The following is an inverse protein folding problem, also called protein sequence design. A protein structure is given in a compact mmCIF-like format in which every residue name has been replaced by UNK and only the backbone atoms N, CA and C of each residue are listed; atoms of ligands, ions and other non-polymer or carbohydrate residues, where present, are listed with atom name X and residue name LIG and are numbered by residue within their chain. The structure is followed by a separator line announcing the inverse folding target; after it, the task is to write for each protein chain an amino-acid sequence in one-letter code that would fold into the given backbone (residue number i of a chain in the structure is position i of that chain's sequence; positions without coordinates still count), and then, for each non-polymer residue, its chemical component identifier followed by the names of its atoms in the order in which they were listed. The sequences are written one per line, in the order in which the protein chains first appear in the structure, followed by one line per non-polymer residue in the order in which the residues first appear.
data_IF_153723550182
#
_entry.id   IF_153723550182
#
_cell.length_a   1.000
_cell.length_b   1.000
_cell.length_c   1.000
_cell.angle_alpha   90.00
_cell.angle_beta   90.00
_cell.angle_gamma   90.00
#
_symmetry.space_group_name_H-M   'P 1'
#
loop_
_entity.id
_entity.type
_entity.pdbx_description
1 polymer ?
#
# COMPACT_ATOMS: atom_id res chain seq x y z
N UNK A 1 8.08 -0.69 17.62
CA UNK A 1 7.00 0.38 17.36
C UNK A 1 5.91 0.43 16.52
N UNK A 2 4.43 -0.05 16.71
CA UNK A 2 4.27 -0.31 15.27
C UNK A 2 4.27 1.33 14.45
N UNK A 3 3.28 0.84 13.57
CA UNK A 3 3.35 2.39 12.25
C UNK A 3 2.80 3.11 13.16
N UNK A 4 3.33 4.77 12.89
CA UNK A 4 2.49 5.63 13.24
C UNK A 4 2.03 6.26 12.71
N UNK A 5 1.29 5.76 11.18
CA UNK A 5 0.30 6.29 10.35
C UNK A 5 -0.64 5.81 11.02
N UNK A 6 -1.85 6.95 11.01
CA UNK A 6 -2.96 6.39 11.49
C UNK A 6 -4.25 6.85 10.32
N UNK A 7 -4.82 5.74 9.64
CA UNK A 7 -5.99 5.85 8.66
C UNK A 7 -7.10 6.38 8.83
N UNK A 8 -7.65 7.02 8.35
CA UNK A 8 -8.96 8.11 8.33
C UNK A 8 -9.47 7.94 6.91
N UNK A 9 -10.62 7.30 7.34
CA UNK A 9 -11.64 6.43 5.76
C UNK A 9 -11.59 7.71 4.84
N UNK A 10 -12.49 8.63 5.23
CA UNK A 10 -12.81 10.04 4.46
C UNK A 10 -11.91 10.69 4.03
N UNK A 11 -10.68 10.86 4.72
CA UNK A 11 -9.66 11.52 4.15
C UNK A 11 -9.02 10.86 3.27
N UNK A 12 -8.47 9.70 2.86
CA UNK A 12 -8.17 8.41 2.33
C UNK A 12 -9.19 8.58 1.02
N UNK A 13 -10.37 8.41 1.26
CA UNK A 13 -11.28 8.22 -0.15
C UNK A 13 -11.15 9.38 -0.74
N UNK A 14 -10.84 10.75 -0.11
CA UNK A 14 -11.36 12.40 -0.43
C UNK A 14 -9.45 12.41 -1.24
N UNK A 15 -8.59 12.14 -0.99
CA UNK A 15 -7.06 11.99 -1.23
C UNK A 15 -6.37 11.22 -2.00
N UNK A 16 -7.03 9.86 -1.67
CA UNK A 16 -6.14 8.56 -2.29
C UNK A 16 -7.06 7.75 -3.45
N UNK A 17 -8.42 7.96 -3.49
CA UNK A 17 -9.10 7.32 -4.46
C UNK A 17 -8.49 6.22 -5.71
N UNK A 18 -7.39 7.40 -6.08
CA UNK A 18 -6.46 6.86 -7.59
C UNK A 18 -5.79 5.28 -7.35
N UNK A 19 -6.15 5.26 -5.83
CA UNK A 19 -5.27 4.12 -5.18
C UNK A 19 -6.23 2.76 -6.17
N UNK A 20 -7.14 2.70 -5.76
CA UNK A 20 -8.26 1.98 -6.07
C UNK A 20 -8.87 2.00 -7.85
N UNK A 21 -9.03 3.36 -7.97
CA UNK A 21 -8.78 3.35 -9.22
C UNK A 21 -7.97 2.53 -10.37
N UNK A 22 -6.97 2.97 -9.71
CA UNK A 22 -5.62 2.34 -10.76
C UNK A 22 -5.42 1.06 -10.45
N UNK A 23 -5.77 0.22 -9.15
CA UNK A 23 -6.04 -1.17 -9.15
C UNK A 23 -6.15 -2.50 -10.13
N UNK A 24 -7.06 -1.63 -11.29
CA UNK A 24 -7.72 -2.84 -12.54
C UNK A 24 -6.86 -4.12 -12.94
N UNK A 25 -5.78 -3.54 -12.76
CA UNK A 25 -4.03 -4.24 -13.85
C UNK A 25 -4.22 -5.62 -13.17
N UNK A 26 -3.95 -5.04 -11.33
CA UNK A 26 -3.52 -6.32 -10.72
C UNK A 26 -5.07 -6.88 -10.29
N UNK A 27 -6.30 -6.41 -10.45
CA UNK A 27 -7.51 -7.36 -10.65
C UNK A 27 -7.60 -8.43 -11.94
N UNK A 28 -6.90 -8.06 -12.90
CA UNK A 28 -6.38 -8.35 -14.08
C UNK A 28 -5.66 -9.81 -14.04
N UNK A 29 -4.67 -9.70 -13.36
CA UNK A 29 -3.66 -10.13 -12.75
C UNK A 29 -4.23 -11.53 -11.70
N UNK A 30 -5.15 -11.33 -10.81
CA UNK A 30 -5.64 -11.72 -10.01
C UNK A 30 -6.37 -12.94 -10.84
N UNK A 31 -7.07 -12.25 -11.88
CA UNK A 31 -8.18 -13.20 -12.84
C UNK A 31 -9.47 -13.80 -11.76
N UNK A 32 -10.08 -13.49 -10.72
CA UNK A 32 -10.81 -14.08 -9.92
C UNK A 32 -11.88 -14.58 -10.49
N UNK A 33 -12.57 -16.48 -10.68
CA UNK A 33 -13.47 -17.02 -10.90
C UNK A 33 -14.14 -16.89 -9.46
N UNK A 34 -15.60 -16.91 -9.98
CA UNK A 34 -16.98 -17.28 -8.99
C UNK A 34 -16.72 -18.39 -8.32
N UNK A 35 -17.32 -18.24 -6.99
CA UNK A 35 -16.55 -19.36 -6.22
C UNK A 35 -15.63 -19.72 -5.45
N UNK A 36 -14.57 -18.38 -6.04
CA UNK A 36 -13.22 -18.97 -5.15
C UNK A 36 -13.26 -18.42 -3.78
N UNK A 37 -12.91 -18.76 -2.62
CA UNK A 37 -12.50 -17.95 -2.01
C UNK A 37 -11.34 -17.28 -1.67
N UNK A 38 -11.15 -15.77 -1.26
CA UNK A 38 -10.34 -14.60 -1.54
C UNK A 38 -10.14 -14.42 -0.17
N UNK A 39 -8.80 -14.12 -0.10
CA UNK A 39 -8.41 -12.63 1.16
C UNK A 39 -8.16 -11.74 0.57
N UNK A 40 -8.69 -10.29 0.82
CA UNK A 40 -7.90 -8.90 0.65
C UNK A 40 -7.25 -8.77 2.01
N UNK A 41 -5.54 -8.88 1.49
CA UNK A 41 -5.12 -8.42 2.62
C UNK A 41 -4.74 -6.84 2.42
N UNK A 42 -5.23 -5.70 3.29
CA UNK A 42 -4.80 -4.55 3.54
C UNK A 42 -6.27 -3.98 2.41
N UNK A 43 -7.76 -4.54 2.97
CA UNK A 43 -8.96 -4.39 2.31
C UNK A 43 -8.84 -2.91 2.48
N UNK A 44 -8.29 -2.11 3.08
CA UNK A 44 -8.90 -0.58 2.99
C UNK A 44 -10.67 -0.48 4.01
N UNK A 45 -11.07 0.88 2.95
CA UNK A 45 -12.15 1.08 2.85
C UNK A 45 -12.63 0.11 1.86
N UNK A 46 -12.83 -1.09 1.47
CA UNK A 46 -13.41 -1.87 0.53
C UNK A 46 -13.37 -1.98 -1.06
N UNK A 47 -12.86 -0.50 -1.36
CA UNK A 47 -13.32 0.00 -2.41
C UNK A 47 -12.92 -0.68 -3.74
N UNK A 48 -11.56 -2.00 -3.45
CA UNK A 48 -11.43 -2.31 -4.34
C UNK A 48 -12.12 -3.64 -4.01
N UNK A 49 -12.05 -4.24 -3.20
CA UNK A 49 -13.13 -5.48 -2.60
C UNK A 49 -14.17 -5.47 -3.47
N UNK A 50 -14.90 -4.48 -3.59
CA UNK A 50 -16.49 -4.46 -4.14
C UNK A 50 -16.22 -5.19 -5.61
N UNK A 51 -15.20 -4.92 -6.24
CA UNK A 51 -15.16 -5.50 -7.56
C UNK A 51 -14.74 -6.70 -7.59
N UNK A 52 -14.04 -7.69 -6.13
CA UNK A 52 -13.83 -8.97 -6.22
C UNK A 52 -15.02 -9.40 -6.22
N UNK A 53 -15.85 -9.00 -5.26
CA UNK A 53 -17.40 -9.74 -5.16
C UNK A 53 -18.22 -9.47 -6.11
N UNK A 54 -18.15 -8.35 -6.50
CA UNK A 54 -19.08 -8.29 -8.14
C UNK A 54 -18.47 -9.28 -8.98
N UNK A 55 -17.28 -10.01 -9.33
CA UNK A 55 -16.74 -10.95 -9.71
C UNK A 55 -16.89 -12.42 -9.62
N UNK A 56 -17.94 -12.15 -8.57
CA UNK A 56 -18.51 -13.54 -8.14
C UNK A 56 -17.66 -14.26 -6.89
N UNK A 57 -16.68 -14.02 -6.24
CA UNK A 57 -15.59 -14.09 -5.31
C UNK A 57 -16.26 -14.14 -4.16
N UNK A 58 -15.70 -15.30 -3.24
CA UNK A 58 -16.11 -15.27 -1.82
C UNK A 58 -14.46 -14.61 -0.80
N UNK A 59 -15.02 -13.47 -0.70
CA UNK A 59 -14.34 -12.27 0.09
C UNK A 59 -14.40 -12.57 1.53
N UNK A 60 -13.14 -11.85 2.23
CA UNK A 60 -12.49 -11.95 3.41
C UNK A 60 -11.86 -10.85 3.40
N UNK A 61 -11.93 -9.71 3.58
CA UNK A 61 -11.52 -8.72 4.12
C UNK A 61 -10.40 -8.16 5.20
N UNK A 62 -9.17 -8.07 4.93
CA UNK A 62 -8.36 -7.89 6.82
C UNK A 62 -7.92 -6.52 6.33
N UNK A 63 -7.61 -5.86 7.39
CA UNK A 63 -6.80 -4.70 7.30
C UNK A 63 -6.40 -4.44 9.51
N UNK A 64 -5.62 -3.71 9.20
CA UNK A 64 -4.98 -3.07 10.56
C UNK A 64 -5.73 -2.27 11.69
N UNK A 65 -6.49 -1.29 10.49
CA UNK A 65 -7.29 0.07 10.67
C UNK A 65 -8.48 -0.59 10.78
N UNK A 66 -9.34 -0.13 12.55
CA UNK A 66 -10.88 -0.49 12.46
C UNK A 66 -11.74 0.75 12.08
N UNK A 67 -10.77 2.01 11.86
CA UNK A 67 -11.91 3.47 10.78
C UNK A 67 -11.90 2.51 9.36
N UNK A 68 -11.13 1.86 8.70
CA UNK A 68 -11.23 1.20 7.61
C UNK A 68 -12.08 -0.27 7.14
N UNK A 69 -11.71 -0.47 8.13
CA UNK A 69 -12.63 -2.23 8.84
C UNK A 69 -14.19 -1.55 8.65
N UNK A 70 -14.43 -0.66 9.43
CA UNK A 70 -15.58 -0.12 9.69
C UNK A 70 -16.53 0.58 8.13
N UNK A 71 -15.72 1.33 7.49
CA UNK A 71 -16.09 1.76 6.04
C UNK A 71 -15.99 0.48 4.93
N UNK A 72 -15.38 -0.58 5.27
CA UNK A 72 -15.80 -1.72 4.51
C UNK A 72 -16.57 -2.36 4.73
N UNK A 73 -17.38 -2.60 6.18
CA UNK A 73 -18.61 -3.42 6.48
C UNK A 73 -19.34 -2.26 6.60
N UNK A 74 -19.38 -0.70 6.31
CA UNK A 74 -20.45 -0.26 5.90
C UNK A 74 -21.09 -0.32 4.32
N UNK A 75 -20.13 -1.00 3.32
CA UNK A 75 -20.27 -0.92 1.97
C UNK A 75 -20.91 -2.78 2.02
N UNK A 76 -21.02 -2.97 3.32
CA UNK A 76 -21.33 -4.73 2.78
C UNK A 76 -20.64 -6.09 2.88
N UNK A 77 -19.31 -5.71 2.74
CA UNK A 77 -18.20 -6.30 3.12
C UNK A 77 -17.79 -7.46 4.50
N UNK A 78 -17.21 -8.49 4.34
CA UNK A 78 -16.82 -9.20 5.36
C UNK A 78 -15.23 -8.73 5.80
N UNK A 79 -15.50 -7.94 6.33
CA UNK A 79 -14.37 -7.20 6.72
C UNK A 79 -13.48 -7.38 8.25
N UNK A 80 -12.51 -7.78 8.50
CA UNK A 80 -11.62 -7.96 9.66
C UNK A 80 -10.92 -6.98 10.09
N UNK A 81 -10.75 -6.65 11.63
CA UNK A 81 -9.70 -6.11 12.13
C UNK A 81 -8.33 -7.03 12.36
N UNK A 82 -7.55 -7.38 11.52
CA UNK A 82 -6.42 -8.10 11.52
C UNK A 82 -5.23 -7.66 11.00
N UNK A 83 -4.01 -7.77 11.96
CA UNK A 83 -2.30 -7.31 11.90
C UNK A 83 -2.20 -8.31 10.61
N UNK A 84 -1.91 -7.58 9.04
CA UNK A 84 -1.16 -8.83 8.26
C UNK A 84 -0.26 -9.47 9.03
N UNK A 85 0.84 -9.12 10.14
CA UNK A 85 2.07 -9.84 10.32
C UNK A 85 1.58 -11.17 11.49
N UNK A 86 -0.07 -11.28 11.19
CA UNK A 86 -0.36 -12.02 12.64
C UNK A 86 -1.41 -12.60 12.03
N UNK A 87 -1.55 -13.37 10.55
CA UNK A 87 -2.49 -13.94 9.80
C UNK A 87 -2.77 -15.62 10.66
N UNK A 88 -4.19 -15.79 11.09
CA UNK A 88 -4.12 -17.32 11.54
C UNK A 88 -4.87 -17.68 10.76
N UNK A 89 -5.05 -17.58 9.32
CA UNK A 89 -5.66 -18.63 8.73
C UNK A 89 -5.13 -20.01 8.07
N UNK A 90 -5.76 -21.11 7.73
CA UNK A 90 -4.88 -22.56 7.44
C UNK A 90 -5.22 -22.57 5.93
N UNK A 91 -4.68 -22.59 4.79
CA UNK A 91 -5.61 -23.69 4.09
C UNK A 91 -7.21 -23.29 3.79
N UNK A 92 -7.30 -22.24 3.97
CA UNK A 92 -8.57 -21.59 3.40
C UNK A 92 -9.02 -20.51 2.39
N UNK A 93 -7.45 -20.48 1.37
CA UNK A 93 -7.93 -19.35 0.87
C UNK A 93 -7.47 -19.85 -0.92
N UNK A 94 -8.64 -19.76 -1.64
CA UNK A 94 -8.30 -20.00 -3.63
C UNK A 94 -6.73 -19.16 -3.81
N UNK A 95 -6.86 -17.97 -3.54
CA UNK A 95 -5.77 -16.46 -3.56
C UNK A 95 -6.14 -16.03 -2.28
N UNK A 96 -4.56 -14.99 -2.49
CA UNK A 96 -4.89 -14.19 -1.64
C UNK A 96 -4.46 -13.14 -2.33
N UNK A 97 -4.93 -11.69 -2.16
CA UNK A 97 -4.87 -10.15 -3.35
C UNK A 97 -4.61 -9.41 -2.35
N UNK A 98 -3.55 -8.59 -2.58
CA UNK A 98 -2.89 -7.28 -1.52
C UNK A 98 -2.97 -6.14 -3.33
N UNK A 99 -3.75 -4.92 -2.85
CA UNK A 99 -3.06 -3.82 -3.40
C UNK A 99 -2.53 -2.63 -2.10
N UNK A 100 -1.44 -2.32 -2.83
CA UNK A 100 -0.93 -0.95 -2.54
C UNK A 100 -1.22 -0.59 -0.45
N UNK A 101 -0.57 -1.92 -0.13
CA UNK A 101 -0.67 -2.41 1.52
C UNK A 101 0.29 -2.73 2.07
N UNK A 102 1.07 -3.79 1.22
CA UNK A 102 2.12 -4.83 1.96
C UNK A 102 3.55 -3.40 2.19
N UNK A 103 3.71 -2.41 1.43
CA UNK A 103 4.88 -1.66 1.61
C UNK A 103 4.52 -0.51 3.23
N UNK A 104 3.70 -0.52 3.60
CA UNK A 104 3.45 -0.51 4.75
C UNK A 104 3.48 -1.67 5.87
N UNK A 105 4.07 -2.65 5.69
CA UNK A 105 4.21 -4.02 6.10
C UNK A 105 5.72 -3.77 6.50
N UNK A 106 6.77 -2.89 6.88
CA UNK A 106 8.23 -2.77 6.72
C UNK A 106 9.02 -3.58 7.95
N UNK A 107 7.74 -3.67 9.29
CA UNK A 107 8.34 -4.54 10.39
C UNK A 107 9.14 -5.65 10.33
N UNK A 108 8.12 -6.47 9.54
CA UNK A 108 8.49 -7.77 9.15
C UNK A 108 7.79 -8.77 8.20
N UNK A 109 8.57 -8.42 7.09
CA UNK A 109 7.71 -8.81 5.29
C UNK A 109 7.47 -10.11 5.54
N UNK A 110 8.83 -10.70 5.45
CA UNK A 110 8.56 -12.58 6.25
C UNK A 110 7.86 -13.26 6.93
N UNK A 111 7.31 -12.27 7.75
CA UNK A 111 6.15 -13.04 8.56
C UNK A 111 4.95 -12.78 8.23
N UNK A 112 4.33 -11.69 7.15
CA UNK A 112 3.23 -11.28 6.33
C UNK A 112 3.28 -12.49 4.97
N UNK A 113 4.77 -12.61 4.32
CA UNK A 113 4.57 -13.73 3.41
C UNK A 113 4.29 -15.15 3.78
N UNK A 114 4.45 -15.65 4.87
CA UNK A 114 4.45 -17.12 5.50
C UNK A 114 3.15 -16.99 5.76
N UNK A 115 2.72 -16.00 6.24
CA UNK A 115 1.25 -15.91 6.86
C UNK A 115 0.10 -16.15 5.98
N UNK A 116 0.81 -15.13 4.17
CA UNK A 116 -0.17 -15.69 2.96
C UNK A 116 0.53 -17.19 2.87
N UNK A 117 1.51 -17.53 3.05
CA UNK A 117 1.51 -19.10 2.43
C UNK A 117 0.97 -19.72 2.99
N UNK A 118 0.66 -20.03 4.41
CA UNK A 118 -0.11 -20.27 5.26
C UNK A 118 -1.79 -20.54 5.07
N UNK A 119 -1.95 -19.33 4.39
CA UNK A 119 -3.16 -19.25 4.34
C UNK A 119 -4.24 -19.30 2.89
N UNK A 120 -3.13 -19.83 1.94
CA UNK A 120 -3.13 -20.09 0.99
C UNK A 120 -3.74 -22.25 0.74
N UNK A 121 -4.82 -22.55 0.19
CA UNK A 121 -4.27 -23.88 -0.18
C UNK A 121 -3.32 -24.32 -1.08
N UNK A 122 -3.21 -25.19 -0.78
CA UNK A 122 -1.93 -25.69 -1.94
C UNK A 122 -2.32 -25.71 -3.43
N UNK A 123 -1.33 -24.93 -3.92
CA UNK A 123 -1.49 -24.70 -5.11
C UNK A 123 -2.50 -23.44 -5.39
N UNK A 124 -2.48 -22.70 -4.55
CA UNK A 124 -3.63 -21.03 -4.40
C UNK A 124 -2.34 -20.28 -4.77
N UNK A 125 -2.79 -18.90 -5.40
CA UNK A 125 -1.66 -18.01 -5.68
C UNK A 125 -1.89 -16.50 -4.80
N UNK A 126 -0.87 -15.85 -4.92
CA UNK A 126 -0.56 -14.90 -4.12
C UNK A 126 -0.44 -13.70 -5.06
N UNK A 127 -1.23 -12.72 -5.42
CA UNK A 127 -1.36 -11.18 -6.22
C UNK A 127 -1.33 -9.99 -5.87
N UNK A 128 -0.57 -9.91 -6.09
CA UNK A 128 -0.25 -7.96 -5.14
C UNK A 128 0.35 -7.13 -6.18
N UNK A 129 0.20 -5.79 -5.38
CA UNK A 129 0.85 -4.74 -6.09
C UNK A 129 1.21 -3.96 -4.70
N UNK A 130 2.52 -3.35 -4.36
CA UNK A 130 2.83 -2.37 -3.89
C UNK A 130 3.62 -1.60 -4.02
N UNK A 131 4.16 -0.61 -3.68
CA UNK A 131 5.32 0.22 -3.89
C UNK A 131 6.85 -0.51 -3.83
N UNK A 132 7.34 -0.04 -4.79
CA UNK A 132 8.62 -0.70 -5.22
C UNK A 132 9.84 0.03 -5.30
N UNK A 133 11.02 -1.08 -5.24
CA UNK A 133 12.46 0.52 -5.49
C UNK A 133 12.74 1.83 -6.04
N UNK A 134 12.78 2.79 -5.52
CA UNK A 134 12.11 4.23 -5.74
C UNK A 134 10.98 4.83 -6.12
N UNK A 135 10.02 3.98 -5.50
CA UNK A 135 8.45 4.54 -5.39
C UNK A 135 8.85 5.77 -4.32
N UNK A 136 8.33 6.87 -4.76
CA UNK A 136 7.87 7.86 -4.66
C UNK A 136 8.89 8.49 -3.86
N UNK A 137 10.46 8.53 -4.75
CA UNK A 137 11.80 9.21 -4.46
C UNK A 137 11.96 10.04 -4.06
N UNK A 138 11.32 11.28 -5.26
CA UNK A 138 11.42 12.15 -5.13
C UNK A 138 10.66 12.79 -4.12
N UNK A 139 9.69 12.69 -3.61
CA UNK A 139 9.27 13.10 -2.03
C UNK A 139 9.70 12.57 -1.07
N UNK A 140 10.03 11.08 -1.16
CA UNK A 140 11.11 11.16 0.46
C UNK A 140 12.03 11.96 0.28
N UNK A 141 13.03 12.42 -0.74
CA UNK A 141 13.91 12.68 -0.22
C UNK A 141 13.84 14.22 -0.28
N UNK A 142 12.53 14.75 -0.53
CA UNK A 142 12.49 15.71 -0.07
C UNK A 142 11.72 16.17 1.08
N UNK A 143 10.86 15.27 1.95
CA UNK A 143 10.54 15.04 3.56
C UNK A 143 12.14 15.49 4.18
N UNK A 144 12.58 14.10 3.93
CA UNK A 144 14.09 13.74 3.93
C UNK A 144 14.64 15.25 4.72
N UNK A 145 15.11 15.92 3.68
CA UNK A 145 15.83 17.11 3.24
C UNK A 145 15.13 18.56 4.40
N UNK A 146 13.99 18.99 3.96
CA UNK A 146 13.46 19.53 4.66
C UNK A 146 13.83 19.71 6.61
N UNK A 147 13.47 18.11 6.74
CA UNK A 147 13.57 17.94 8.00
C UNK A 147 14.87 17.59 8.92
N UNK A 148 15.82 17.53 7.58
CA UNK A 148 17.57 18.00 7.98
C UNK A 148 17.85 18.88 8.17
N UNK A 149 17.15 19.95 7.01
CA UNK A 149 17.54 21.66 7.43
C UNK A 149 16.99 22.02 8.49
N UNK A 150 15.95 21.73 9.09
CA UNK A 150 15.00 21.41 10.60
C UNK A 150 15.80 21.26 11.45
N UNK A 151 17.24 20.50 11.59
CA UNK A 151 17.81 20.17 12.61
C UNK A 151 17.74 18.66 12.93
N UNK A 152 17.06 17.17 12.47
CA UNK A 152 16.41 16.60 12.07
C UNK A 152 17.96 15.61 11.49
N UNK A 153 18.37 14.79 13.08
CA UNK A 153 19.39 14.28 12.18
C UNK A 153 20.12 12.35 11.59
N UNK A 154 18.72 12.64 11.52
CA UNK A 154 18.40 11.33 10.54
C UNK A 154 16.86 10.80 10.25
N UNK A 155 16.62 11.88 9.33
CA UNK A 155 14.97 11.93 8.68
C UNK A 155 15.16 10.27 7.95
N UNK A 156 15.99 9.89 7.87
CA UNK A 156 15.49 8.40 6.72
C UNK A 156 14.96 7.43 7.60
N UNK A 157 15.21 7.42 9.25
CA UNK A 157 14.68 6.49 10.05
C UNK A 157 12.73 6.65 10.09
N UNK A 158 12.41 7.66 9.75
CA UNK A 158 11.25 7.88 9.60
C UNK A 158 10.20 7.57 8.58
N UNK A 159 11.17 7.03 7.44
CA UNK A 159 10.20 6.73 6.24
C UNK A 159 9.44 5.21 6.84
N UNK A 160 7.80 5.25 6.31
CA UNK A 160 7.32 4.50 6.92
C UNK A 160 7.19 3.12 6.24
N UNK A 161 7.86 3.14 4.81
CA UNK A 161 7.40 2.22 3.76
C UNK A 161 9.09 1.16 3.25
N UNK A 162 8.64 0.07 2.95
CA UNK A 162 9.10 -0.87 2.58
C UNK A 162 9.32 -0.97 0.88
N UNK A 163 9.83 -0.38 0.07
CA UNK A 163 9.92 -0.43 -1.17
C UNK A 163 11.18 -1.37 -1.73
N UNK A 164 10.87 -2.60 -2.09
CA UNK A 164 12.24 -4.00 -2.05
C UNK A 164 12.03 -3.78 -3.57
N UNK A 165 13.34 -4.18 -4.47
CA UNK A 165 13.73 -4.29 -5.55
C UNK A 165 12.65 -5.76 -6.61
N UNK A 166 12.47 -6.09 -7.36
CA UNK A 166 12.05 -7.43 -7.76
C UNK A 166 13.01 -8.58 -7.38
N UNK A 167 14.02 -8.54 -7.55
CA UNK A 167 14.96 -9.55 -7.00
C UNK A 167 14.89 -9.62 -5.85
N UNK A 168 15.21 -8.74 -4.42
CA UNK A 168 14.83 -8.72 -3.30
C UNK A 168 13.36 -9.79 -2.86
N UNK A 169 12.33 -9.17 -3.51
CA UNK A 169 11.02 -9.58 -2.61
C UNK A 169 10.98 -11.10 -3.66
N UNK A 170 11.14 -10.97 -4.36
CA UNK A 170 11.70 -12.71 -5.46
C UNK A 170 12.23 -13.77 -4.70
N UNK A 171 13.33 -13.35 -4.07
CA UNK A 171 14.25 -13.84 -3.16
C UNK A 171 13.68 -13.94 -1.63
N UNK A 172 12.82 -13.78 -1.23
CA UNK A 172 11.48 -13.58 -0.32
C UNK A 172 10.51 -15.00 0.14
N UNK A 173 9.62 -14.22 -1.56
CA UNK A 173 8.54 -15.65 -1.68
C UNK A 173 9.33 -16.72 -1.97
N UNK A 174 10.28 -16.96 -2.69
CA UNK A 174 10.86 -18.05 -3.28
C UNK A 174 11.32 -18.79 -1.48
N UNK A 175 11.71 -18.37 -0.64
CA UNK A 175 12.35 -18.73 0.66
C UNK A 175 10.84 -18.75 1.77
N UNK A 176 9.73 -18.60 1.05
CA UNK A 176 8.59 -19.33 2.03
C UNK A 176 8.10 -20.22 1.01
N UNK A 177 8.65 -20.44 -0.01
CA UNK A 177 7.72 -21.63 -0.82
C UNK A 177 7.29 -21.67 -2.07
N UNK A 178 6.76 -20.29 -2.30
CA UNK A 178 6.62 -19.66 -3.73
C UNK A 178 7.02 -19.90 -4.86
N UNK A 179 6.40 -20.29 -5.96
CA UNK A 179 6.92 -20.42 -7.30
C UNK A 179 6.74 -19.33 -7.98
N UNK A 180 7.12 -18.58 -8.54
CA UNK A 180 6.88 -17.02 -9.56
C UNK A 180 6.33 -17.20 -10.40
N UNK A 181 5.45 -16.93 -10.91
CA UNK A 181 5.23 -16.54 -12.18
C UNK A 181 4.84 -15.60 -12.93
N UNK A 182 4.70 -14.32 -12.22
CA UNK A 182 5.48 -12.91 -12.79
C UNK A 182 5.66 -12.23 -11.36
N UNK A 183 6.34 -11.51 -11.77
CA UNK A 183 7.24 -10.16 -10.92
C UNK A 183 8.09 -9.37 -12.14
N UNK A 184 7.11 -7.89 -11.42
CA UNK A 184 7.78 -6.71 -12.47
C UNK A 184 7.73 -5.00 -11.58
N UNK A 185 8.82 -4.66 -11.70
CA UNK A 185 9.06 -3.33 -11.70
C UNK A 185 8.25 -2.10 -12.36
N UNK A 186 6.98 -1.79 -12.31
CA UNK A 186 6.07 -0.80 -13.48
C UNK A 186 6.26 1.05 -12.78
N UNK A 187 7.22 1.88 -13.64
CA UNK A 187 6.72 3.23 -13.53
C UNK A 187 4.94 3.43 -14.07
N UNK A 188 4.52 4.36 -12.37
CA UNK A 188 3.48 4.98 -12.94
C UNK A 188 3.14 5.99 -11.91
N UNK A 189 3.64 7.04 -12.96
CA UNK A 189 3.07 8.48 -12.56
C UNK A 189 1.51 9.26 -12.80
N UNK A 190 1.80 9.05 -11.32
CA UNK A 190 -0.08 9.19 -11.19
C UNK A 190 -0.74 10.72 -10.52
N UNK A 191 -1.05 11.44 -11.72
CA UNK A 191 -2.01 12.50 -11.34
C UNK A 191 -2.22 12.75 -9.73
N UNK A 192 -2.38 13.61 -9.15
CA UNK A 192 -2.76 14.28 -7.69
C UNK A 192 -4.31 15.10 -7.91
N UNK A 193 -5.45 14.57 -7.86
CA UNK A 193 -6.52 15.74 -7.94
C UNK A 193 -6.13 16.49 -6.79
N UNK A 194 -6.22 16.41 -5.71
CA UNK A 194 -6.31 17.22 -4.67
C UNK A 194 -4.86 17.64 -4.45
N UNK A 195 -3.95 18.14 -5.33
CA UNK A 195 -2.12 18.24 -5.44
C UNK A 195 -1.68 17.12 -4.86
N UNK A 196 -0.43 18.14 -4.08
CA UNK A 196 1.07 17.39 -3.45
C UNK A 196 0.32 17.68 -2.32
N UNK A 197 -0.03 18.40 -1.75
CA UNK A 197 -0.52 19.07 -0.57
C UNK A 197 -1.40 18.02 0.44
N UNK A 198 -2.66 17.85 -0.63
CA UNK A 198 -3.64 17.08 -0.40
C UNK A 198 -3.18 15.16 0.07
N UNK A 199 -1.78 14.76 -1.09
CA UNK A 199 -0.61 13.55 -0.59
C UNK A 199 -0.05 13.73 0.52
N UNK A 200 0.36 14.76 0.88
CA UNK A 200 1.05 14.98 2.51
C UNK A 200 0.27 14.99 3.01
N UNK A 201 -0.43 15.60 3.46
CA UNK A 201 -1.77 15.77 4.27
C UNK A 201 -2.23 13.89 5.16
N UNK A 202 -1.75 12.81 3.73
CA UNK A 202 -2.80 11.85 3.71
C UNK A 202 -1.43 11.00 4.37
N UNK A 203 -0.35 10.80 3.52
CA UNK A 203 0.62 9.90 3.61
C UNK A 203 1.99 10.45 4.69
N UNK A 204 2.15 11.83 4.55
CA UNK A 204 3.29 12.30 5.21
C UNK A 204 3.13 12.01 7.14
N UNK A 205 2.28 11.29 7.73
CA UNK A 205 2.08 11.31 9.38
C UNK A 205 3.45 11.56 10.17
N UNK A 206 3.94 10.11 9.04
CA UNK A 206 5.31 9.36 10.02
C UNK A 206 6.32 10.97 10.04
N UNK A 207 6.48 11.50 9.31
CA UNK A 207 7.64 12.89 9.21
C UNK A 207 6.94 13.53 10.14
N UNK A 208 5.69 14.33 9.93
CA UNK A 208 4.82 15.87 10.68
C UNK A 208 4.73 15.07 12.05
N UNK A 209 4.36 14.57 12.71
CA UNK A 209 4.45 13.96 14.26
C UNK A 209 5.42 14.11 14.45
N UNK A 210 6.86 14.49 14.21
CA UNK A 210 7.86 15.07 15.36
C UNK A 210 8.17 16.39 15.15
N UNK A 211 7.14 17.11 14.56
CA UNK A 211 7.24 18.62 14.82
C UNK A 211 6.43 18.95 15.71
N UNK A 212 6.29 20.06 16.18
CA UNK A 212 5.14 20.76 17.16
C UNK A 212 4.22 21.42 15.93
N UNK A 213 2.54 21.04 16.43
CA UNK A 213 1.81 21.12 15.75
C UNK A 213 1.42 22.54 14.83
N UNK A 214 2.12 23.63 15.22
CA UNK A 214 2.05 24.71 14.90
C UNK A 214 2.92 25.02 13.40
N UNK A 215 4.22 24.08 13.52
CA UNK A 215 5.04 23.53 12.51
C UNK A 215 4.79 23.06 11.67
N UNK A 216 3.87 22.49 11.32
CA UNK A 216 3.43 21.20 10.40
C UNK A 216 3.25 21.61 9.11
N UNK A 217 2.26 22.71 9.17
CA UNK A 217 1.89 23.21 7.88
C UNK A 217 2.68 23.90 7.25
N UNK A 218 3.92 24.61 7.64
CA UNK A 218 4.77 25.19 7.50
C UNK A 218 6.20 24.35 6.61
N UNK A 219 6.04 23.59 7.39
CA UNK A 219 6.85 22.22 6.56
C UNK A 219 6.31 21.44 5.50
N UNK A 220 5.12 21.25 5.40
CA UNK A 220 4.55 20.68 4.62
C UNK A 220 4.24 21.70 2.96
N UNK A 221 4.38 22.79 2.92
CA UNK A 221 4.37 23.74 2.41
C UNK A 221 5.75 23.82 1.56
N UNK A 222 6.80 24.03 2.42
CA UNK A 222 8.17 23.83 1.96
C UNK A 222 8.22 22.40 1.23
N UNK A 223 7.79 21.63 1.96
CA UNK A 223 8.07 20.67 1.15
C UNK A 223 7.37 21.01 -0.54
N UNK A 224 6.25 20.73 -0.20
CA UNK A 224 5.19 21.11 -1.78
C UNK A 224 6.11 22.38 -2.55
N UNK A 225 6.36 23.14 -2.40
CA UNK A 225 7.49 24.15 -2.79
C UNK A 225 8.82 23.67 -3.10
N UNK A 226 9.35 22.52 -2.91
CA UNK A 226 10.73 21.95 -3.08
C UNK A 226 10.42 20.97 -4.44
N UNK A 227 8.96 20.58 -3.97
CA UNK A 227 8.94 19.13 -5.48
C UNK A 227 8.70 20.14 -6.29
N UNK A 228 7.57 21.71 -6.57
CA UNK A 228 7.56 21.80 -7.34
C UNK A 228 7.62 21.65 -9.09
N UNK A 229 9.31 21.74 -9.18
CA UNK A 229 9.79 21.73 -10.37
C UNK A 229 10.19 20.72 -10.81
N UNK A 230 9.96 19.17 -10.33
CA UNK A 230 10.10 18.00 -10.45
C UNK A 230 8.52 17.93 -10.89
N UNK A 231 7.70 17.84 -10.01
CA UNK A 231 6.10 17.35 -9.86
C UNK A 231 5.23 17.87 -10.24
N UNK A 232 5.46 19.08 -10.46
CA UNK A 232 4.19 20.38 -11.08
C UNK A 232 4.29 20.73 -12.10
N UNK A 233 3.24 20.48 -13.25
CA UNK A 233 3.83 20.71 -14.69
C UNK A 233 3.28 22.55 -14.63
N UNK A 234 3.63 22.97 -15.83
CA UNK A 234 3.41 24.28 -16.53
C UNK A 234 2.02 24.54 -16.01
N UNK A 235 0.73 23.93 -15.93
CA UNK A 235 -0.51 23.92 -15.62
C UNK A 235 -0.71 24.03 -14.07
N UNK A 236 -0.20 23.69 -13.12
CA UNK A 236 0.02 23.26 -11.86
C UNK A 236 -0.65 22.02 -11.46
N UNK A 237 -0.79 20.95 -12.61
CA UNK A 237 -0.95 20.20 -12.26
C UNK A 237 -0.08 19.03 -11.65
N UNK A 238 -0.50 18.12 -10.58
CA UNK A 238 0.94 17.58 -10.18
C UNK A 238 0.61 16.56 -10.29
N UNK A 239 1.51 15.47 -10.43
CA UNK A 239 2.09 14.05 -10.61
C UNK A 239 2.52 13.46 -9.38
N UNK A 240 2.66 12.42 -8.65
CA UNK A 240 3.45 12.00 -7.82
C UNK A 240 4.38 10.85 -8.53
N UNK A 241 5.51 10.25 -8.61
CA UNK A 241 6.56 9.50 -9.13
C UNK A 241 6.38 8.21 -8.64
N UNK A 242 5.37 7.17 -8.65
CA UNK A 242 5.04 6.17 -8.28
C UNK A 242 5.77 5.09 -8.85
N UNK A 243 6.57 3.97 -8.49
CA UNK A 243 6.97 3.28 -8.77
C UNK A 243 6.50 1.40 -8.21
N UNK A 244 5.58 0.73 -9.03
CA UNK A 244 4.86 -0.41 -8.27
C UNK A 244 5.64 -1.70 -8.26
N UNK A 245 5.58 -2.23 -7.84
CA UNK A 245 6.32 -3.78 -7.80
C UNK A 245 4.86 -4.37 -7.81
N UNK A 246 4.68 -5.50 -8.99
CA UNK A 246 3.51 -6.32 -9.22
C UNK A 246 4.00 -7.80 -9.37
N UNK A 247 3.20 -8.48 -8.29
CA UNK A 247 4.00 -10.17 -8.84
C UNK A 247 2.71 -10.70 -8.49
N UNK A 248 2.77 -11.96 -9.65
CA UNK A 248 2.13 -13.22 -9.31
C UNK A 248 2.68 -14.71 -8.88
N UNK A 249 2.66 -15.34 -7.63
CA UNK A 249 3.51 -16.16 -7.09
C UNK A 249 2.59 -17.35 -6.81
N UNK A 250 2.88 -18.30 -6.84
CA UNK A 250 1.68 -19.95 -6.40
C UNK A 250 2.38 -20.84 -5.34
N UNK A 251 1.59 -21.11 -4.47
CA UNK A 251 1.58 -22.01 -3.20
C UNK A 251 2.29 -23.31 -4.07
N UNK A 252 3.46 -23.31 -3.65
CA UNK A 252 4.26 -25.09 -4.16
C UNK A 252 3.71 -26.45 -2.97
#
# INVERSE_FOLDING_TARGET
MGSIQEWNAEQYAKNARFVSDLGQAVLDLLNPHPGERILDLGCGDGALTERLVAAGANLVGVDSSADMVRAAKDRGLDARVVDGYTLEFDSEFDAVFSNAAMHWMKRDPDAVVAGVYRALKPGGRFVAEMGGHGCVAAITVALCATLQEGGLSNPADLIPWYFPTPDEYQARLEAAGFAIEHIALIPRPTPLPTGMRGWLDTFAIPFTTTLPEYKRGEFLDEVTEKLRPVLCDSNGRWTADYMRLRFLARQQ
#
